data_IF_860519972714
#
_entry.id   IF_860519972714
#
_cell.length_a   1.000
_cell.length_b   1.000
_cell.length_c   1.000
_cell.angle_alpha   90.00
_cell.angle_beta   90.00
_cell.angle_gamma   90.00
#
_symmetry.space_group_name_H-M   'P 1'
#
loop_
_entity.id
_entity.type
_entity.pdbx_description
1 polymer ?
#
# COMPACT_ATOMS: atom_id res chain seq x y z
N UNK A 1 8.36 -13.09 24.31
CA UNK A 1 7.62 -13.06 23.64
C UNK A 1 7.83 -14.48 22.25
N UNK A 2 6.45 -15.08 22.15
CA UNK A 2 7.32 -16.78 21.73
C UNK A 2 7.50 -17.03 20.10
N UNK A 3 8.03 -16.83 19.61
CA UNK A 3 8.49 -17.27 18.28
C UNK A 3 7.19 -16.88 17.02
N UNK A 4 6.20 -17.87 17.50
CA UNK A 4 5.19 -18.19 17.04
C UNK A 4 4.13 -16.71 16.54
N UNK A 5 4.35 -16.19 17.93
CA UNK A 5 3.59 -14.79 18.03
C UNK A 5 4.01 -13.49 17.63
N UNK A 6 5.72 -13.04 17.08
CA UNK A 6 6.74 -12.15 16.40
C UNK A 6 5.76 -12.73 15.36
N UNK A 7 5.81 -14.17 14.70
CA UNK A 7 5.53 -14.38 13.69
C UNK A 7 4.49 -14.02 12.80
N UNK A 8 3.07 -14.55 13.62
CA UNK A 8 2.17 -14.06 13.40
C UNK A 8 1.60 -12.50 13.13
N UNK A 9 2.20 -11.54 14.04
CA UNK A 9 2.40 -10.30 13.96
C UNK A 9 2.70 -9.51 12.66
N UNK A 10 3.93 -10.07 12.17
CA UNK A 10 4.71 -9.92 10.97
C UNK A 10 3.55 -9.94 9.78
N UNK A 11 3.14 -11.27 9.74
CA UNK A 11 2.12 -11.94 8.96
C UNK A 11 1.06 -10.99 8.70
N UNK A 12 0.41 -10.75 9.80
CA UNK A 12 -1.24 -9.99 9.97
C UNK A 12 -0.08 -8.64 9.07
N UNK A 13 0.59 -7.80 10.09
CA UNK A 13 0.86 -6.68 9.51
C UNK A 13 1.16 -6.54 7.72
N UNK A 14 1.92 -7.53 7.36
CA UNK A 14 1.97 -7.53 6.14
C UNK A 14 1.15 -7.63 4.96
N UNK A 15 0.32 -8.36 5.91
CA UNK A 15 -1.23 -8.70 5.04
C UNK A 15 -2.05 -7.43 5.18
N UNK A 16 -2.05 -6.70 5.98
CA UNK A 16 -3.02 -5.69 6.41
C UNK A 16 -2.19 -4.69 5.23
N UNK A 17 -1.02 -4.32 5.27
CA UNK A 17 -0.33 -3.26 4.16
C UNK A 17 -0.59 -3.54 2.80
N UNK A 18 -0.64 -4.85 2.38
CA UNK A 18 -1.09 -5.42 0.93
C UNK A 18 -2.38 -5.36 0.85
N UNK A 19 -3.26 -5.85 1.65
CA UNK A 19 -4.49 -6.29 1.23
C UNK A 19 -5.36 -4.59 0.57
N UNK A 20 -5.25 -3.71 0.96
CA UNK A 20 -5.29 -2.38 -0.16
C UNK A 20 -5.09 -2.52 -0.95
N UNK A 21 -4.21 -3.45 -2.02
CA UNK A 21 -4.02 -3.78 -3.21
C UNK A 21 -5.51 -4.61 -3.96
N UNK A 22 -5.54 -5.28 -2.91
CA UNK A 22 -6.93 -6.00 -3.51
C UNK A 22 -7.84 -5.41 -3.79
N UNK A 23 -8.04 -4.68 -2.39
CA UNK A 23 -9.34 -4.20 -2.37
C UNK A 23 -9.55 -2.23 -3.12
N UNK A 24 -8.54 -2.28 -3.93
CA UNK A 24 -8.63 -1.21 -4.51
C UNK A 24 -9.18 -1.18 -6.18
N UNK A 25 -8.92 -2.66 -6.53
CA UNK A 25 -9.76 -3.08 -7.94
C UNK A 25 -10.64 -3.49 -8.19
N UNK A 26 -11.39 -3.08 -7.15
CA UNK A 26 -12.84 -2.80 -7.50
C UNK A 26 -13.47 -1.73 -7.28
N UNK A 27 -12.59 -0.82 -6.92
CA UNK A 27 -13.08 0.85 -6.18
C UNK A 27 -12.84 1.37 -7.38
N UNK A 28 -11.90 1.38 -8.46
CA UNK A 28 -11.95 1.73 -9.93
C UNK A 28 -12.83 2.36 -10.52
N UNK A 29 -13.77 1.48 -10.76
CA UNK A 29 -14.88 1.89 -11.29
C UNK A 29 -16.19 2.43 -10.57
N UNK A 30 -16.19 2.57 -9.43
CA UNK A 30 -16.61 3.41 -8.36
C UNK A 30 -15.96 4.66 -8.56
N UNK A 31 -15.03 4.65 -8.75
CA UNK A 31 -14.45 6.31 -8.67
C UNK A 31 -14.41 6.71 -9.75
N UNK A 32 -14.59 6.29 -11.06
CA UNK A 32 -14.46 6.85 -12.17
C UNK A 32 -16.30 7.36 -12.18
N UNK A 33 -16.90 6.86 -11.86
CA UNK A 33 -18.68 7.06 -11.57
C UNK A 33 -19.05 7.80 -10.77
N UNK A 34 -18.39 8.09 -9.79
CA UNK A 34 -18.63 8.76 -8.54
C UNK A 34 -18.19 10.26 -8.71
N UNK A 35 -17.23 10.49 -9.67
CA UNK A 35 -16.03 11.51 -9.18
C UNK A 35 -16.41 11.87 -11.24
N UNK A 36 -16.88 11.29 -11.95
CA UNK A 36 -17.18 11.42 -13.53
C UNK A 36 -15.68 11.89 -14.13
N UNK A 37 -14.44 11.10 -13.91
CA UNK A 37 -13.24 11.10 -14.05
C UNK A 37 -13.11 9.99 -15.16
N UNK A 38 -11.89 10.40 -16.67
CA UNK A 38 -11.40 9.16 -17.38
C UNK A 38 -11.13 8.60 -16.90
N UNK A 39 -10.72 7.27 -17.55
CA UNK A 39 -9.72 5.90 -17.17
C UNK A 39 -8.05 6.56 -17.12
N UNK A 40 -8.01 7.36 -18.08
CA UNK A 40 -7.05 7.51 -17.78
C UNK A 40 -5.86 8.39 -16.36
N UNK A 41 -7.19 9.04 -15.77
CA UNK A 41 -7.12 9.69 -15.05
C UNK A 41 -7.25 9.25 -13.41
N UNK A 42 -8.03 8.11 -13.58
CA UNK A 42 -8.00 7.25 -12.47
C UNK A 42 -6.27 6.06 -12.58
N UNK A 43 -6.02 5.58 -13.60
CA UNK A 43 -5.19 5.09 -13.64
C UNK A 43 -4.08 5.57 -13.63
N UNK A 44 -3.53 6.82 -13.61
CA UNK A 44 -2.56 7.88 -13.19
C UNK A 44 -2.68 8.29 -11.47
N UNK A 45 -3.75 8.37 -10.78
CA UNK A 45 -4.39 8.55 -9.48
C UNK A 45 -3.68 6.95 -8.74
N UNK A 46 -3.97 6.13 -9.37
CA UNK A 46 -3.63 4.55 -8.81
C UNK A 46 -1.97 4.12 -8.67
N UNK A 47 -1.67 4.72 -9.92
CA UNK A 47 0.08 4.62 -10.33
C UNK A 47 0.35 5.41 -8.90
N UNK A 48 0.52 6.83 -9.12
CA UNK A 48 0.77 7.62 -7.51
C UNK A 48 0.45 7.17 -6.56
N UNK A 49 -0.68 6.90 -6.10
CA UNK A 49 -1.18 5.52 -4.87
C UNK A 49 -0.04 4.37 -4.74
N UNK A 50 0.36 3.95 -5.78
CA UNK A 50 1.17 2.91 -5.98
C UNK A 50 2.80 3.27 -5.25
N UNK A 51 3.01 4.35 -5.71
CA UNK A 51 4.49 4.99 -6.27
C UNK A 51 4.68 5.91 -4.32
N UNK A 52 3.42 6.64 -3.83
CA UNK A 52 3.58 7.18 -2.67
C UNK A 52 3.76 5.92 -1.77
N UNK A 53 2.73 4.62 -1.56
CA UNK A 53 3.03 3.63 -0.71
C UNK A 53 4.49 2.72 -0.91
N UNK A 54 5.12 3.07 -2.11
CA UNK A 54 6.40 2.18 -2.20
C UNK A 54 8.02 3.07 -1.74
N UNK A 55 7.21 4.29 -1.86
CA UNK A 55 8.62 5.83 -2.10
C UNK A 55 9.23 5.30 -0.16
N UNK A 56 8.37 5.29 1.22
CA UNK A 56 8.61 5.41 2.02
C UNK A 56 9.60 3.79 2.49
N UNK A 57 9.80 3.13 2.08
CA UNK A 57 10.19 2.18 2.05
C UNK A 57 11.70 1.81 1.73
N UNK A 58 12.32 2.81 0.66
CA UNK A 58 13.17 3.02 0.86
C UNK A 58 14.35 4.02 1.86
N UNK A 59 13.20 4.97 2.03
CA UNK A 59 14.27 5.64 3.44
C UNK A 59 14.04 5.22 4.47
N UNK A 60 12.97 4.58 4.57
CA UNK A 60 12.95 3.91 6.26
C UNK A 60 14.12 2.66 6.28
N UNK A 61 14.26 2.10 5.22
CA UNK A 61 15.40 0.78 5.29
C UNK A 61 16.25 1.62 5.38
N UNK A 62 17.00 2.74 4.80
CA UNK A 62 18.63 3.67 4.96
C UNK A 62 18.31 4.32 6.31
N UNK A 63 17.79 4.30 6.92
CA UNK A 63 17.44 5.45 7.94
C UNK A 63 17.20 4.42 9.28
N UNK A 64 16.60 3.07 9.10
CA UNK A 64 16.86 2.03 10.32
C UNK A 64 18.24 1.44 10.06
N UNK A 65 19.15 1.50 9.14
CA UNK A 65 20.53 1.13 9.17
C UNK A 65 21.26 2.51 10.15
N UNK A 66 21.13 3.96 9.29
CA UNK A 66 21.68 5.10 10.30
C UNK A 66 21.52 5.84 11.57
N UNK A 67 20.28 5.37 11.99
CA UNK A 67 19.98 5.63 12.83
C UNK A 67 19.98 4.70 14.19
N UNK A 68 20.44 4.69 15.42
CA UNK A 68 20.52 3.69 16.42
C UNK A 68 19.57 3.90 16.98
#
# INVERSE_FOLDING_TARGET
>A
MSRGRLFGTLCSLALLVNLARVMFAPMVDEIIDVFGVGEATVGLLVTLVWVGSAVPRLPTGWLLTRLP
#
